data_IF_096900745078
#
_entry.id   IF_096900745078
#
_cell.length_a   1.000
_cell.length_b   1.000
_cell.length_c   1.000
_cell.angle_alpha   90.00
_cell.angle_beta   90.00
_cell.angle_gamma   90.00
#
_symmetry.space_group_name_H-M   'P 1'
#
loop_
_entity.id
_entity.type
_entity.pdbx_description
1 polymer ?
#
# COMPACT_ATOMS: atom_id res chain seq x y z
N UNK A 1 30.95 -27.62 -28.60
CA UNK A 1 29.27 -26.75 -27.98
C UNK A 1 29.22 -25.66 -27.37
N UNK A 2 29.98 -24.54 -27.09
CA UNK A 2 29.34 -23.84 -25.22
C UNK A 2 27.91 -23.18 -25.75
N UNK A 3 27.52 -23.38 -24.43
CA UNK A 3 26.21 -23.00 -23.96
C UNK A 3 26.33 -21.47 -23.67
N UNK A 4 25.50 -20.63 -24.39
CA UNK A 4 25.56 -19.65 -24.49
C UNK A 4 24.79 -19.32 -23.30
N UNK A 5 25.24 -18.46 -22.21
CA UNK A 5 24.72 -18.41 -20.76
C UNK A 5 23.83 -16.60 -21.22
N UNK A 6 22.33 -16.71 -21.05
CA UNK A 6 21.59 -15.96 -21.47
C UNK A 6 21.19 -14.81 -20.11
N UNK A 7 22.22 -13.65 -20.08
CA UNK A 7 22.20 -12.49 -18.96
C UNK A 7 21.11 -12.58 -19.24
N UNK A 8 20.03 -12.13 -17.87
CA UNK A 8 18.59 -11.71 -17.71
C UNK A 8 18.96 -10.36 -17.07
N UNK A 9 18.14 -9.40 -18.09
CA UNK A 9 18.41 -8.19 -17.26
C UNK A 9 18.30 -7.67 -16.51
N UNK A 10 19.23 -6.84 -15.21
CA UNK A 10 18.85 -6.30 -14.20
C UNK A 10 17.71 -5.51 -14.34
N UNK A 11 16.35 -6.36 -13.76
CA UNK A 11 15.78 -5.55 -13.34
C UNK A 11 15.71 -4.51 -12.22
N UNK A 12 15.93 -3.03 -12.15
CA UNK A 12 15.94 -2.23 -11.49
C UNK A 12 14.55 -1.66 -10.95
N UNK A 13 14.70 -2.34 -9.91
CA UNK A 13 13.14 -2.59 -9.06
C UNK A 13 12.60 -1.08 -8.90
N UNK A 14 12.24 -0.46 -9.66
CA UNK A 14 11.80 1.52 -9.26
C UNK A 14 10.84 1.07 -8.33
N UNK A 15 10.81 1.98 -6.84
CA UNK A 15 10.28 1.76 -5.73
C UNK A 15 8.87 2.19 -6.17
N UNK A 16 8.42 1.87 -7.37
CA UNK A 16 6.68 2.55 -7.72
C UNK A 16 6.23 0.75 -8.31
N UNK A 17 7.12 0.19 -7.82
CA UNK A 17 6.09 -1.59 -8.68
C UNK A 17 5.81 -2.11 -7.28
N UNK A 18 5.09 -2.00 -6.14
CA UNK A 18 4.43 -2.76 -5.27
C UNK A 18 2.94 -3.22 -5.40
N UNK A 19 2.97 -4.94 -5.12
CA UNK A 19 1.81 -5.14 -5.92
C UNK A 19 1.07 -4.97 -4.51
N UNK A 20 -0.02 -4.68 -4.49
CA UNK A 20 -0.90 -4.95 -3.18
C UNK A 20 -1.99 -5.69 -3.08
N UNK A 21 -2.72 -6.62 -2.15
CA UNK A 21 -2.95 -7.51 -1.55
C UNK A 21 -4.00 -6.92 -1.09
N UNK A 22 -5.77 -6.74 -1.17
CA UNK A 22 -6.36 -6.24 -0.16
C UNK A 22 -7.24 -7.80 0.60
N UNK A 23 -7.28 -7.91 1.63
CA UNK A 23 -7.82 -9.24 2.00
C UNK A 23 -9.13 -9.03 3.33
N UNK A 24 -9.87 -9.63 2.54
CA UNK A 24 -11.76 -9.34 3.26
C UNK A 24 -11.57 -11.02 3.96
N UNK A 25 -12.65 -10.82 5.21
CA UNK A 25 -13.18 -12.06 5.87
C UNK A 25 -14.94 -12.04 5.20
N UNK A 26 -15.31 -13.19 5.08
CA UNK A 26 -16.62 -13.56 5.00
C UNK A 26 -17.46 -13.22 6.61
N UNK A 27 -18.16 -12.72 6.08
CA UNK A 27 -19.03 -11.84 7.19
C UNK A 27 -19.95 -12.98 8.11
N UNK A 28 -20.10 -13.86 7.42
CA UNK A 28 -20.73 -15.42 7.64
C UNK A 28 -19.72 -16.22 8.37
N UNK A 29 -18.32 -16.31 8.86
CA UNK A 29 -17.87 -16.61 9.38
C UNK A 29 -17.91 -17.10 10.97
N UNK A 30 -18.30 -17.54 11.61
CA UNK A 30 -18.95 -18.54 12.87
C UNK A 30 -17.42 -18.10 13.95
N UNK A 31 -17.16 -17.26 15.03
CA UNK A 31 -16.68 -16.71 15.75
C UNK A 31 -15.93 -17.97 16.13
N UNK A 32 -14.80 -18.44 16.13
CA UNK A 32 -14.12 -19.42 16.70
C UNK A 32 -14.20 -18.68 18.08
N UNK A 33 -14.80 -19.07 18.79
CA UNK A 33 -14.85 -19.08 20.40
C UNK A 33 -13.60 -19.26 21.25
N UNK A 34 -12.34 -20.06 20.38
CA UNK A 34 -11.23 -20.32 21.14
C UNK A 34 -10.31 -19.00 20.87
N UNK A 35 -10.03 -18.35 22.28
CA UNK A 35 -9.20 -17.43 22.55
C UNK A 35 -7.76 -18.16 23.33
N UNK A 36 -7.03 -18.58 21.41
CA UNK A 36 -5.82 -19.01 21.95
C UNK A 36 -4.90 -17.42 21.71
N UNK A 37 -4.70 -17.04 22.75
CA UNK A 37 -3.17 -16.15 22.84
C UNK A 37 -2.04 -17.06 22.26
N UNK A 38 -1.56 -17.41 21.02
CA UNK A 38 -0.96 -18.07 20.12
C UNK A 38 0.36 -17.03 19.93
N UNK A 39 1.78 -17.80 19.94
CA UNK A 39 2.58 -16.42 19.52
C UNK A 39 2.34 -16.40 18.37
N UNK A 40 3.45 -15.02 17.82
CA UNK A 40 3.25 -14.48 16.88
C UNK A 40 3.88 -15.18 15.76
N UNK A 41 3.99 -16.74 15.86
CA UNK A 41 4.58 -17.68 14.68
C UNK A 41 3.79 -19.24 14.97
N UNK A 42 2.43 -18.47 14.99
CA UNK A 42 1.08 -19.62 14.77
C UNK A 42 1.81 -20.42 13.47
N UNK A 43 2.38 -21.25 12.83
CA UNK A 43 1.93 -22.20 11.88
C UNK A 43 0.66 -22.27 11.80
N UNK A 44 -0.10 -21.91 10.67
CA UNK A 44 -1.56 -22.07 10.35
C UNK A 44 -1.60 -23.06 9.43
N UNK A 45 -2.58 -23.79 10.10
CA UNK A 45 -2.60 -25.53 9.34
C UNK A 45 -2.89 -25.10 8.06
N UNK A 46 -1.95 -25.89 6.73
CA UNK A 46 -2.40 -25.82 5.36
C UNK A 46 -4.05 -25.59 5.07
N UNK A 47 -4.99 -26.48 6.00
CA UNK A 47 -6.15 -26.94 5.78
C UNK A 47 -7.07 -25.35 6.10
N UNK A 48 -6.33 -24.65 6.66
CA UNK A 48 -6.99 -23.52 7.09
C UNK A 48 -7.16 -22.11 6.01
N UNK A 49 -5.97 -22.19 5.67
CA UNK A 49 -5.36 -21.54 4.23
C UNK A 49 -6.34 -21.14 3.36
N UNK A 50 -7.71 -21.57 3.27
CA UNK A 50 -8.42 -21.52 2.45
C UNK A 50 -9.04 -20.14 1.69
N UNK A 51 -9.05 -19.96 0.35
CA UNK A 51 -9.44 -18.13 0.03
C UNK A 51 -10.70 -18.60 -0.56
N UNK A 52 -12.02 -18.15 -0.41
CA UNK A 52 -13.07 -18.19 -1.42
C UNK A 52 -13.24 -17.55 -2.36
N UNK A 53 -12.42 -16.46 -2.78
CA UNK A 53 -12.20 -15.43 -4.14
C UNK A 53 -11.17 -15.13 -4.16
N UNK A 54 -10.32 -15.09 -5.28
CA UNK A 54 -9.16 -13.94 -5.57
C UNK A 54 -9.40 -13.29 -6.81
N UNK A 55 -8.78 -12.29 -6.99
CA UNK A 55 -8.87 -11.96 -8.47
C UNK A 55 -8.09 -10.33 -8.02
N UNK A 56 -8.14 -9.76 -9.78
CA UNK A 56 -7.42 -8.79 -10.13
C UNK A 56 -8.05 -7.31 -9.89
N UNK A 57 -8.04 -6.23 -8.99
CA UNK A 57 -8.50 -5.34 -9.33
C UNK A 57 -8.43 -4.18 -10.37
N UNK A 58 -9.50 -4.04 -11.04
CA UNK A 58 -9.20 -2.88 -12.65
C UNK A 58 -7.94 -1.60 -12.50
N UNK A 59 -6.95 -1.19 -12.80
CA UNK A 59 -6.22 -0.71 -12.42
C UNK A 59 -7.06 0.79 -12.78
N UNK A 60 -6.25 2.02 -12.11
CA UNK A 60 -6.84 3.29 -12.58
C UNK A 60 -6.35 3.87 -13.56
N UNK A 61 -6.86 4.86 -14.38
CA UNK A 61 -6.61 5.70 -15.92
C UNK A 61 -5.33 6.02 -15.75
N UNK A 62 -5.05 6.61 -14.39
CA UNK A 62 -3.58 7.33 -14.43
C UNK A 62 -2.36 6.70 -14.10
N UNK A 63 -2.82 5.58 -14.02
CA UNK A 63 -1.39 4.75 -14.12
C UNK A 63 -1.02 4.12 -14.95
N UNK A 64 0.63 3.74 -15.36
CA UNK A 64 0.86 3.03 -16.37
C UNK A 64 0.49 1.88 -16.52
N UNK A 65 0.40 1.12 -17.62
CA UNK A 65 0.17 -0.17 -18.34
C UNK A 65 1.17 -1.15 -17.51
N UNK A 66 2.88 -0.76 -17.04
CA UNK A 66 3.58 -1.04 -16.69
C UNK A 66 3.43 -1.36 -15.02
N UNK A 67 2.75 -0.77 -14.53
CA UNK A 67 2.11 -0.65 -13.36
C UNK A 67 1.39 -1.75 -12.99
N UNK A 68 1.71 -3.46 -12.06
CA UNK A 68 1.40 -4.51 -11.72
C UNK A 68 -0.30 -3.86 -11.26
N UNK A 69 -1.17 -4.86 -11.07
CA UNK A 69 -2.38 -4.30 -10.79
C UNK A 69 -2.50 -5.07 -9.20
N UNK A 70 -3.29 -4.20 -8.43
CA UNK A 70 -3.71 -4.86 -7.12
C UNK A 70 -4.66 -6.53 -6.98
N UNK A 71 -4.55 -7.11 -6.20
CA UNK A 71 -5.13 -8.21 -5.96
C UNK A 71 -6.21 -8.31 -4.47
N UNK A 72 -7.58 -8.34 -4.94
CA UNK A 72 -8.37 -8.51 -3.80
C UNK A 72 -8.57 -10.31 -3.25
N UNK A 73 -8.74 -10.36 -1.98
CA UNK A 73 -8.23 -11.89 -2.11
C UNK A 73 -9.59 -12.18 -0.61
N UNK A 74 -10.45 -12.97 -1.13
CA UNK A 74 -11.46 -12.98 0.06
C UNK A 74 -11.49 -14.60 1.12
N UNK A 75 -10.30 -14.12 2.01
CA UNK A 75 -10.35 -15.41 2.82
C UNK A 75 -11.77 -15.86 3.77
N UNK A 76 -11.36 -17.28 3.85
CA UNK A 76 -13.07 -18.28 4.35
C UNK A 76 -12.88 -17.62 5.57
N UNK A 77 -11.53 -18.01 6.56
CA UNK A 77 -12.09 -17.73 7.90
C UNK A 77 -11.33 -16.51 8.19
N UNK A 78 -12.46 -15.96 8.89
CA UNK A 78 -12.30 -14.41 10.00
C UNK A 78 -10.46 -14.45 10.29
N UNK A 79 -10.63 -15.20 11.66
CA UNK A 79 -9.26 -15.17 12.33
C UNK A 79 -8.16 -15.68 11.20
N UNK A 80 -7.70 -16.46 10.54
CA UNK A 80 -6.87 -16.41 9.32
C UNK A 80 -6.41 -15.34 8.98
N UNK A 81 -7.39 -14.57 8.49
CA UNK A 81 -7.20 -13.36 7.74
C UNK A 81 -6.65 -12.34 8.58
N UNK A 82 -6.93 -12.35 10.46
CA UNK A 82 -6.49 -11.59 11.06
C UNK A 82 -4.70 -11.73 11.24
N UNK A 83 -4.52 -13.41 11.56
CA UNK A 83 -3.04 -13.69 11.97
C UNK A 83 -2.62 -13.31 10.72
N UNK A 84 -2.94 -13.35 9.30
CA UNK A 84 -1.87 -13.52 8.05
C UNK A 84 -1.93 -11.50 8.21
N UNK A 85 -2.47 -10.71 8.27
CA UNK A 85 -2.84 -9.59 8.42
C UNK A 85 -1.53 -8.60 9.65
N UNK A 86 -1.32 -9.33 10.51
CA UNK A 86 -0.76 -9.64 12.16
C UNK A 86 0.73 -9.69 11.81
N UNK A 87 1.03 -11.23 10.88
CA UNK A 87 2.08 -11.44 10.92
C UNK A 87 3.01 -10.93 9.92
N UNK A 88 2.22 -10.46 8.66
CA UNK A 88 2.80 -9.62 7.64
C UNK A 88 3.15 -7.99 8.38
N UNK A 89 2.58 -7.42 9.23
CA UNK A 89 2.69 -6.35 9.84
C UNK A 89 4.50 -6.21 10.98
N UNK A 90 4.07 -7.55 11.45
CA UNK A 90 5.42 -7.74 12.39
C UNK A 90 6.61 -8.51 11.54
N UNK A 91 6.29 -9.31 10.76
CA UNK A 91 7.92 -9.29 9.66
C UNK A 91 8.47 -8.08 9.31
N UNK A 92 9.24 -7.79 9.80
CA UNK A 92 10.71 -6.95 9.12
C UNK A 92 11.02 -7.16 8.18
N UNK A 93 11.31 -8.30 7.81
CA UNK A 93 12.02 -8.66 6.41
C UNK A 93 10.84 -8.95 5.01
N UNK A 94 10.90 -8.60 4.16
CA UNK A 94 9.60 -9.05 3.04
C UNK A 94 10.30 -10.09 2.71
N UNK A 95 9.16 -10.73 1.96
CA UNK A 95 9.25 -12.20 1.43
C UNK A 95 10.21 -12.38 0.08
N UNK A 96 11.62 -13.03 0.37
CA UNK A 96 12.70 -13.62 -0.80
C UNK A 96 12.25 -13.44 -1.88
N UNK A 97 10.88 -14.02 -2.70
CA UNK A 97 11.04 -14.37 -3.86
C UNK A 97 9.43 -13.35 -4.13
N UNK A 98 9.22 -12.27 -3.21
CA UNK A 98 8.56 -11.36 -3.34
C UNK A 98 8.34 -9.74 -2.60
N UNK A 99 9.48 -9.41 -2.61
CA UNK A 99 9.90 -8.72 -1.92
C UNK A 99 8.84 -7.33 -1.59
N UNK A 100 8.05 -6.97 -3.18
CA UNK A 100 7.54 -5.98 -3.12
C UNK A 100 6.15 -6.51 -3.01
N UNK A 101 5.39 -7.29 -2.32
CA UNK A 101 4.30 -7.61 -2.10
C UNK A 101 4.01 -7.07 -0.50
N UNK A 102 2.77 -6.02 -0.66
CA UNK A 102 2.27 -5.78 0.87
C UNK A 102 1.02 -5.88 0.99
N UNK A 103 0.37 -6.56 2.25
CA UNK A 103 -0.78 -7.11 2.69
C UNK A 103 -1.22 -6.10 3.05
N UNK A 104 -2.81 -5.20 3.09
CA UNK A 104 -3.60 -4.42 3.37
C UNK A 104 -4.70 -5.22 3.61
N UNK A 105 -5.84 -4.37 5.10
CA UNK A 105 -7.19 -4.55 4.96
C UNK A 105 -7.98 -3.83 3.91
N UNK A 106 -9.02 -5.16 3.27
CA UNK A 106 -10.24 -4.71 2.75
C UNK A 106 -10.79 -3.45 3.40
N UNK A 107 -10.94 -1.95 3.18
CA UNK A 107 -11.94 -1.08 3.79
C UNK A 107 -12.74 -0.48 3.41
N UNK A 108 -14.00 0.06 3.40
CA UNK A 108 -14.56 0.95 2.69
C UNK A 108 -14.00 2.33 2.22
N UNK A 109 -14.26 2.91 1.13
CA UNK A 109 -13.98 4.45 1.17
C UNK A 109 -14.61 5.30 2.21
N UNK A 110 -15.87 5.03 2.75
CA UNK A 110 -15.86 6.01 3.92
C UNK A 110 -14.97 5.52 5.48
N UNK A 111 -14.94 4.45 5.31
CA UNK A 111 -13.78 4.40 6.79
C UNK A 111 -12.42 4.60 6.66
N UNK A 112 -11.78 4.70 5.39
CA UNK A 112 -10.40 4.87 4.73
C UNK A 112 -10.79 6.36 5.05
N UNK A 113 -11.65 7.37 4.37
CA UNK A 113 -11.89 8.72 4.36
C UNK A 113 -11.87 9.06 6.06
N UNK A 114 -12.78 8.67 6.58
CA UNK A 114 -12.46 8.92 8.32
C UNK A 114 -11.34 8.45 8.97
N UNK A 115 -10.29 7.66 8.52
CA UNK A 115 -9.10 7.37 8.97
C UNK A 115 -8.32 8.79 8.37
N UNK A 116 -8.47 9.15 7.59
CA UNK A 116 -7.96 10.38 6.82
C UNK A 116 -7.85 11.80 7.80
N UNK A 117 -8.81 11.73 8.45
CA UNK A 117 -8.90 12.60 9.22
C UNK A 117 -8.43 12.82 10.24
N UNK A 118 -7.77 11.54 11.17
CA UNK A 118 -6.89 11.20 12.15
C UNK A 118 -5.37 11.54 11.27
N UNK A 119 -5.51 12.09 10.42
CA UNK A 119 -4.15 11.65 9.97
C UNK A 119 -2.68 12.80 10.46
N UNK A 120 -3.72 13.90 11.05
CA UNK A 120 -2.81 14.99 11.90
C UNK A 120 -2.49 14.83 13.11
N UNK A 121 -3.22 14.01 14.10
CA UNK A 121 -3.14 12.88 14.94
C UNK A 121 -2.23 12.16 14.56
N UNK A 122 -2.28 11.47 13.66
CA UNK A 122 -1.31 10.26 13.55
C UNK A 122 0.05 10.85 13.15
N UNK A 123 0.18 11.90 12.32
CA UNK A 123 1.76 12.60 12.32
C UNK A 123 2.40 13.08 13.80
N UNK A 124 1.81 13.64 14.12
CA UNK A 124 2.05 13.95 15.74
C UNK A 124 2.33 12.93 16.68
N UNK A 125 1.27 12.05 16.48
CA UNK A 125 2.08 10.51 17.59
C UNK A 125 3.15 9.92 17.02
N UNK A 126 3.43 10.39 15.43
CA UNK A 126 4.65 9.79 15.06
C UNK A 126 6.32 10.30 15.08
N UNK A 127 5.67 11.67 14.98
CA UNK A 127 6.50 12.83 15.71
C UNK A 127 7.28 12.56 17.40
N UNK A 128 6.42 12.58 18.06
CA UNK A 128 6.49 12.37 19.31
C UNK A 128 6.78 11.09 19.85
N UNK A 129 7.39 10.01 18.68
CA UNK A 129 7.41 8.51 19.24
C UNK A 129 6.62 7.40 19.80
N UNK A 130 5.45 7.82 20.20
CA UNK A 130 3.86 7.33 20.29
C UNK A 130 3.82 6.40 19.17
N UNK A 131 3.31 4.62 20.00
CA UNK A 131 2.87 3.67 19.17
C UNK A 131 1.25 4.26 19.12
N UNK A 132 1.07 3.65 18.06
CA UNK A 132 -0.40 3.36 18.17
C UNK A 132 -1.14 2.69 17.18
N UNK A 133 -2.21 2.31 16.85
CA UNK A 133 -3.10 0.86 16.09
C UNK A 133 -4.52 1.70 15.54
N UNK A 134 -4.63 1.23 14.18
CA UNK A 134 -5.95 1.47 13.96
C UNK A 134 -6.66 0.25 14.55
N UNK A 135 -7.99 0.55 15.49
CA UNK A 135 -8.90 -0.15 15.40
C UNK A 135 -9.73 -0.03 14.85
N UNK A 136 -11.01 -1.33 14.41
CA UNK A 136 -12.26 -1.29 13.67
C UNK A 136 -13.34 -0.77 14.05
N UNK A 137 -14.26 0.33 13.51
CA UNK A 137 -13.51 0.42 11.77
C UNK A 137 -12.56 1.70 12.02
N UNK A 138 -12.77 2.92 12.53
CA UNK A 138 -12.32 4.11 12.47
C UNK A 138 -11.70 4.56 14.04
N UNK A 139 -11.28 3.35 14.80
CA UNK A 139 -11.20 4.09 16.08
C UNK A 139 -9.52 4.04 15.99
N UNK A 140 -8.70 4.99 17.13
CA UNK A 140 -7.39 4.72 16.86
C UNK A 140 -7.00 4.47 18.74
N UNK A 141 -6.10 3.44 18.32
CA UNK A 141 -6.05 3.04 20.01
C UNK A 141 -4.60 3.38 20.08
N UNK A 142 -4.13 4.14 21.39
CA UNK A 142 -2.82 4.95 21.32
C UNK A 142 -2.42 4.08 22.63
N UNK A 143 -0.83 3.28 22.47
CA UNK A 143 -0.34 3.22 23.77
C UNK A 143 0.76 4.09 24.52
N UNK A 144 0.52 4.47 25.72
CA UNK A 144 1.42 5.78 26.75
C UNK A 144 1.32 5.00 28.22
N UNK A 145 2.71 4.82 28.27
CA UNK A 145 3.25 4.50 29.68
C UNK A 145 2.33 3.11 30.04
N UNK A 146 2.25 2.41 29.16
CA UNK A 146 1.71 1.06 29.93
C UNK A 146 0.38 0.73 29.49
N UNK A 147 -0.21 2.40 29.62
CA UNK A 147 -1.85 2.41 29.17
C UNK A 147 -2.59 2.69 27.72
N UNK A 148 -3.20 1.85 27.32
CA UNK A 148 -4.43 2.38 26.12
C UNK A 148 -5.29 3.24 25.78
N UNK A 149 -5.37 3.87 25.09
CA UNK A 149 -6.81 4.68 25.20
C UNK A 149 -6.88 4.67 23.89
N UNK A 150 -8.31 4.67 23.98
CA UNK A 150 -9.20 4.88 22.51
C UNK A 150 -9.55 6.14 22.26
N UNK A 151 -9.61 6.56 21.02
CA UNK A 151 -10.13 7.74 20.75
C UNK A 151 -11.15 6.96 19.07
N UNK A 152 -12.39 7.80 19.18
CA UNK A 152 -13.30 7.18 17.73
C UNK A 152 -14.07 8.75 17.45
N UNK A 153 -13.38 9.62 17.58
CA UNK A 153 -13.90 10.93 17.05
C UNK A 153 -12.02 11.97 16.75
N UNK A 154 -11.78 12.85 15.90
CA UNK A 154 -10.50 13.38 15.62
C UNK A 154 -10.65 14.24 17.15
N UNK A 155 -11.75 15.37 17.15
CA UNK A 155 -11.78 15.87 18.37
C UNK A 155 -11.77 15.64 19.94
N UNK A 156 -11.37 14.00 19.83
CA UNK A 156 -11.74 13.82 21.67
C UNK A 156 -10.15 13.46 21.40
N UNK A 157 -9.19 13.06 20.00
CA UNK A 157 -7.81 13.10 19.66
C UNK A 157 -6.85 14.61 19.76
N UNK A 158 -7.68 15.73 19.28
CA UNK A 158 -6.93 16.73 19.75
C UNK A 158 -7.12 17.54 20.71
N UNK A 159 -8.40 17.14 21.65
CA UNK A 159 -8.37 17.45 23.20
C UNK A 159 -6.94 16.32 24.04
N UNK A 160 -7.11 15.23 23.39
CA UNK A 160 -5.89 14.19 24.20
C UNK A 160 -4.84 14.67 23.86
N UNK A 161 -4.40 15.18 22.91
CA UNK A 161 -2.76 15.66 22.51
C UNK A 161 -2.39 16.70 23.50
N UNK A 162 -3.34 17.76 23.72
CA UNK A 162 -3.35 18.78 24.67
C UNK A 162 -3.36 18.62 25.70
N UNK A 163 -3.57 17.08 26.47
CA UNK A 163 -3.88 16.37 27.81
C UNK A 163 -1.91 16.44 27.83
N UNK A 164 -1.63 15.69 27.00
CA UNK A 164 -0.21 15.54 27.30
C UNK A 164 0.87 16.38 26.48
N UNK A 165 0.76 17.05 26.48
CA UNK A 165 1.14 18.71 26.42
C UNK A 165 1.63 18.63 24.86
N UNK A 166 1.78 17.73 24.08
CA UNK A 166 1.78 17.84 22.39
C UNK A 166 1.29 19.24 22.20
N UNK A 167 2.27 19.65 21.38
CA UNK A 167 2.10 20.89 20.97
C UNK A 167 1.19 21.22 19.38
N UNK A 168 0.27 21.97 19.50
CA UNK A 168 0.41 22.32 18.10
C UNK A 168 1.15 23.02 17.19
N UNK A 169 2.17 22.25 16.86
CA UNK A 169 2.68 22.94 15.33
C UNK A 169 2.34 22.85 14.58
N UNK A 170 1.55 23.97 14.22
CA UNK A 170 0.54 24.26 13.28
C UNK A 170 1.45 23.62 11.75
N UNK A 171 1.55 22.76 11.28
CA UNK A 171 1.90 22.34 9.58
C UNK A 171 1.26 22.88 8.95
N UNK A 172 1.78 24.50 8.62
CA UNK A 172 1.21 24.76 7.27
C UNK A 172 0.77 23.94 6.51
N UNK A 173 0.00 23.64 5.11
CA UNK A 173 -0.38 23.02 4.63
C UNK A 173 0.66 22.76 3.25
N UNK A 174 1.90 21.59 3.74
CA UNK A 174 2.20 21.50 2.70
C UNK A 174 1.40 20.67 1.56
N UNK A 175 0.78 21.43 1.11
CA UNK A 175 0.02 21.14 -0.46
C UNK A 175 1.34 20.26 -0.87
N UNK A 176 0.48 19.03 -1.03
CA UNK A 176 1.99 18.10 -2.17
C UNK A 176 2.68 19.42 -3.32
N UNK A 177 3.18 19.04 -3.33
CA UNK A 177 3.84 19.97 -4.17
C UNK A 177 3.08 20.17 -5.72
N UNK A 178 2.23 20.97 -5.85
CA UNK A 178 1.17 21.48 -6.90
C UNK A 178 2.16 21.32 -7.98
N UNK A 179 2.47 20.26 -8.65
CA UNK A 179 3.65 19.58 -9.81
C UNK A 179 3.48 20.62 -10.57
N UNK A 180 4.57 21.91 -10.19
CA UNK A 180 4.55 23.16 -11.09
C UNK A 180 4.19 22.51 -12.50
N UNK A 181 3.39 22.92 -13.14
CA UNK A 181 3.02 22.45 -14.83
C UNK A 181 3.67 24.29 -15.32
N UNK A 182 4.95 24.30 -14.46
CA UNK A 182 5.44 25.25 -15.90
C UNK A 182 5.89 24.43 -16.97
N UNK A 183 4.88 24.75 -18.38
CA UNK A 183 5.07 24.17 -19.38
C UNK A 183 6.06 24.03 -19.68
N UNK A 184 6.19 23.12 -20.18
CA UNK A 184 7.66 22.49 -21.08
C UNK A 184 7.35 23.79 -22.41
N UNK A 185 8.36 24.68 -22.29
CA UNK A 185 8.51 24.84 -23.46
C UNK A 185 9.57 24.78 -24.08
N UNK A 186 8.67 24.25 -25.21
CA UNK A 186 9.15 23.14 -26.12
C UNK A 186 10.43 24.50 -27.24
N UNK A 187 11.60 23.98 -27.10
CA UNK A 187 12.62 24.53 -28.04
C UNK A 187 12.12 24.88 -29.29
N UNK A 188 11.33 25.99 -29.51
CA UNK A 188 11.49 25.98 -31.12
C UNK A 188 12.56 26.05 -31.71
N UNK A 189 13.01 25.00 -32.45
CA UNK A 189 14.03 24.46 -33.20
C UNK A 189 13.27 24.88 -34.54
N UNK A 190 13.64 26.09 -34.94
CA UNK A 190 13.73 26.71 -36.22
C UNK A 190 14.84 26.55 -36.77
N UNK A 191 15.12 26.29 -37.83
CA UNK A 191 15.54 25.65 -39.06
C UNK A 191 16.81 24.87 -38.69
N UNK A 192 16.55 24.12 -39.69
CA UNK A 192 18.04 23.89 -41.22
C UNK A 192 18.58 22.40 -41.63
N UNK A 193 18.27 22.10 -42.65
CA UNK A 193 19.00 20.89 -43.47
C UNK A 193 19.46 19.90 -42.24
N UNK A 194 19.10 18.56 -43.07
CA UNK A 194 19.48 17.56 -44.40
C UNK A 194 18.24 16.63 -44.62
N UNK A 195 17.42 16.67 -45.53
CA UNK A 195 16.70 15.70 -46.07
C UNK A 195 17.65 14.86 -46.56
N UNK A 196 18.11 13.36 -45.65
CA UNK A 196 18.13 12.06 -46.24
C UNK A 196 17.00 11.42 -47.21
N UNK A 197 17.26 11.05 -48.28
CA UNK A 197 15.72 10.79 -49.47
C UNK A 197 16.18 9.33 -49.24
N UNK A 198 15.48 8.53 -48.56
CA UNK A 198 15.71 7.15 -48.86
C UNK A 198 14.89 6.66 -50.04
N UNK A 199 15.61 6.18 -51.26
CA UNK A 199 15.00 5.95 -52.75
C UNK A 199 13.89 4.98 -52.54
N UNK A 200 12.72 5.27 -53.41
CA UNK A 200 11.78 4.06 -53.11
C UNK A 200 12.30 2.99 -53.80
N UNK A 201 11.99 1.53 -53.24
CA UNK A 201 12.25 -0.09 -53.91
C UNK A 201 11.70 0.04 -55.38
N UNK A 202 12.93 -0.65 -56.23
CA UNK A 202 12.28 -0.66 -57.82
C UNK A 202 11.30 -1.92 -57.56
N UNK A 203 10.37 -1.90 -58.13
CA UNK A 203 9.29 -3.26 -58.83
C UNK A 203 10.42 -4.39 -59.72
N UNK A 204 10.27 -5.66 -59.66
CA UNK A 204 10.31 -6.31 -60.49
C UNK A 204 11.94 -6.91 -60.62
N UNK A 205 12.23 -7.64 -60.13
CA UNK A 205 12.99 -9.10 -60.74
C UNK A 205 12.76 -10.49 -59.88
N UNK A 206 12.35 -11.58 -60.94
CA UNK A 206 11.99 -12.50 -60.64
C UNK A 206 12.17 -13.67 -59.23
#
# INVERSE_FOLDING_TARGET
MRKKEVERPNHVIDARTHVRVYVRSNQYGVRSTKSTSGPADADIPEEMLLLDRVHRIPKPRHLSDATPRDVLTKVYYFHIKEIILITSRNKSTPHQDYPTVKLFADLSATTLKQRKDFSPIADRLRANGMRFRWGYPTKMIILQVGKLYMISTPEEGTKRLQTWGIAENMSEKTTPPSRNLQAYKMPHTSGDTLRTVYPPPQPGQC
#
